data_IF_416678711797
#
_entry.id   IF_416678711797
#
_cell.length_a   1.000
_cell.length_b   1.000
_cell.length_c   1.000
_cell.angle_alpha   90.00
_cell.angle_beta   90.00
_cell.angle_gamma   90.00
#
_symmetry.space_group_name_H-M   'P 1'
#
loop_
_entity.id
_entity.type
_entity.pdbx_description
1 polymer ?
#
# COMPACT_ATOMS: atom_id res chain seq x y z
N UNK A 1 -20.90 17.04 5.91
CA UNK A 1 -21.61 17.58 5.28
C UNK A 1 -20.91 17.45 4.25
N UNK A 2 -21.31 16.94 2.42
CA UNK A 2 -20.75 16.45 1.64
C UNK A 2 -20.22 18.23 1.25
N UNK A 3 -18.87 17.94 0.92
CA UNK A 3 -18.43 19.54 0.02
C UNK A 3 -17.99 19.28 -1.45
N UNK A 4 -18.35 20.11 -2.18
CA UNK A 4 -18.54 20.09 -3.56
C UNK A 4 -16.70 20.86 -4.07
N UNK A 5 -16.32 19.87 -4.54
CA UNK A 5 -15.02 20.42 -4.88
C UNK A 5 -14.61 20.42 -6.51
N UNK A 6 -14.35 21.87 -7.22
CA UNK A 6 -14.32 21.77 -8.60
C UNK A 6 -13.33 21.60 -9.12
N UNK A 7 -12.53 20.23 -9.66
CA UNK A 7 -11.53 20.05 -10.31
C UNK A 7 -11.53 20.49 -11.92
N UNK A 8 -10.94 21.28 -11.99
CA UNK A 8 -10.37 21.49 -13.72
C UNK A 8 -9.16 20.48 -14.31
N UNK A 9 -9.88 19.71 -15.17
CA UNK A 9 -9.46 18.48 -16.00
C UNK A 9 -8.91 19.19 -17.39
N UNK A 10 -7.36 18.84 -17.66
CA UNK A 10 -7.35 18.64 -19.19
C UNK A 10 -8.17 17.89 -20.01
N UNK A 11 -8.46 18.25 -21.19
CA UNK A 11 -9.48 18.00 -21.76
C UNK A 11 -8.73 16.47 -22.16
N UNK A 12 -7.61 15.89 -22.65
CA UNK A 12 -7.14 14.23 -22.82
C UNK A 12 -7.61 13.70 -21.86
N UNK A 13 -7.57 14.21 -20.36
CA UNK A 13 -7.50 13.57 -19.49
C UNK A 13 -8.83 13.23 -18.84
N UNK A 14 -9.93 14.15 -19.16
CA UNK A 14 -11.40 13.93 -19.18
C UNK A 14 -11.91 12.85 -20.41
N UNK A 15 -11.20 12.97 -21.51
CA UNK A 15 -11.63 12.08 -22.61
C UNK A 15 -11.25 10.40 -21.62
N UNK A 16 -9.65 10.15 -21.50
CA UNK A 16 -9.55 9.33 -20.90
C UNK A 16 -10.40 8.38 -19.81
N UNK A 17 -10.97 9.37 -18.77
CA UNK A 17 -11.77 8.92 -17.81
C UNK A 17 -13.36 8.25 -18.11
N UNK A 18 -13.73 9.80 -19.48
CA UNK A 18 -15.46 8.88 -19.54
C UNK A 18 -14.64 7.54 -20.39
N UNK A 19 -13.83 6.84 -21.03
CA UNK A 19 -13.57 5.63 -22.03
C UNK A 19 -13.45 4.73 -20.65
N UNK A 20 -12.47 4.63 -19.52
CA UNK A 20 -12.63 4.17 -18.72
C UNK A 20 -13.40 3.99 -17.85
N UNK A 21 -14.09 4.76 -17.64
CA UNK A 21 -15.32 4.83 -16.71
C UNK A 21 -16.44 3.94 -17.44
N UNK A 22 -16.83 3.75 -19.03
CA UNK A 22 -17.46 3.25 -19.83
C UNK A 22 -17.41 1.75 -19.67
N UNK A 23 -16.07 1.40 -19.50
CA UNK A 23 -15.44 0.24 -19.81
C UNK A 23 -15.75 -0.37 -18.36
N UNK A 24 -15.59 0.30 -17.48
CA UNK A 24 -16.07 -0.27 -15.85
C UNK A 24 -17.66 -0.23 -15.89
N UNK A 25 -18.53 0.42 -16.51
CA UNK A 25 -20.05 0.26 -16.32
C UNK A 25 -20.19 1.53 -15.56
N UNK A 26 -19.55 2.85 -15.63
CA UNK A 26 -19.59 3.57 -14.06
C UNK A 26 -20.11 5.15 -14.68
N UNK A 27 -20.62 6.06 -14.32
CA UNK A 27 -20.46 7.03 -14.29
C UNK A 27 -18.89 7.97 -14.66
N UNK A 28 -18.38 8.60 -14.71
CA UNK A 28 -17.24 9.51 -14.89
C UNK A 28 -17.40 9.71 -13.31
N UNK A 29 -17.86 10.41 -13.04
CA UNK A 29 -18.49 11.28 -11.68
C UNK A 29 -18.04 10.14 -10.70
N UNK A 30 -18.89 8.73 -10.41
CA UNK A 30 -18.35 7.44 -9.94
C UNK A 30 -16.82 7.11 -10.15
N UNK A 31 -16.55 7.12 -11.09
CA UNK A 31 -15.27 6.32 -11.66
C UNK A 31 -14.30 7.64 -10.95
N UNK A 32 -14.29 8.53 -10.99
CA UNK A 32 -13.29 9.79 -10.27
C UNK A 32 -13.43 9.81 -8.58
N UNK A 33 -14.42 9.56 -8.27
CA UNK A 33 -14.82 9.39 -7.00
C UNK A 33 -14.02 8.34 -6.27
N UNK A 34 -14.49 7.25 -6.97
CA UNK A 34 -13.27 5.78 -6.65
C UNK A 34 -12.02 6.04 -6.23
N UNK A 35 -11.61 6.71 -7.96
CA UNK A 35 -10.39 6.53 -8.10
C UNK A 35 -9.51 7.64 -6.96
N UNK A 36 -10.20 8.61 -6.72
CA UNK A 36 -9.23 9.36 -5.54
C UNK A 36 -9.41 8.85 -4.14
N UNK A 37 -10.32 7.95 -3.67
CA UNK A 37 -10.70 7.15 -2.53
C UNK A 37 -9.69 6.56 -2.37
N UNK A 38 -9.53 5.62 -3.87
CA UNK A 38 -7.77 4.59 -3.60
C UNK A 38 -6.63 5.10 -4.08
N UNK A 39 -6.37 6.40 -4.75
CA UNK A 39 -5.18 7.04 -4.24
C UNK A 39 -4.77 7.70 -3.17
N UNK A 40 -6.35 8.26 -2.24
CA UNK A 40 -6.10 8.47 -1.17
C UNK A 40 -5.31 7.54 -0.15
N UNK A 41 -6.16 6.28 0.14
CA UNK A 41 -6.08 4.86 0.87
C UNK A 41 -4.48 4.79 0.68
N UNK A 42 -3.86 4.75 -0.85
CA UNK A 42 -2.60 4.70 -0.93
C UNK A 42 -1.92 5.03 -0.33
N UNK A 43 -1.55 6.40 -0.79
CA UNK A 43 -1.12 7.71 0.13
C UNK A 43 -0.92 7.37 1.21
N UNK A 44 -2.06 7.20 2.14
CA UNK A 44 -1.69 6.72 3.60
C UNK A 44 -1.00 5.62 3.68
N UNK A 45 -1.49 4.25 3.12
CA UNK A 45 -0.46 3.32 3.00
C UNK A 45 0.91 3.23 2.98
N UNK A 46 1.11 3.96 1.88
CA UNK A 46 2.30 4.14 1.83
C UNK A 46 3.30 5.24 2.61
N UNK A 47 2.55 6.13 3.39
CA UNK A 47 3.03 7.25 4.36
C UNK A 47 3.50 6.37 5.67
N UNK A 48 2.64 5.33 5.99
CA UNK A 48 2.48 4.02 7.68
C UNK A 48 3.65 3.72 7.07
N UNK A 49 3.61 3.18 5.74
CA UNK A 49 4.83 1.98 5.19
C UNK A 49 6.10 2.13 5.13
N UNK A 50 6.52 3.62 5.05
CA UNK A 50 7.52 4.71 4.83
C UNK A 50 8.22 5.16 6.37
N UNK A 51 7.11 5.05 7.37
CA UNK A 51 7.60 5.83 8.33
C UNK A 51 8.25 4.30 9.34
N UNK A 52 7.41 3.06 8.96
CA UNK A 52 7.63 2.37 9.36
C UNK A 52 9.55 1.60 9.15
N UNK A 53 9.03 1.99 8.11
CA UNK A 53 10.86 1.62 7.52
C UNK A 53 11.81 2.18 7.78
N UNK A 54 12.08 3.83 7.94
CA UNK A 54 12.65 4.39 8.85
C UNK A 54 12.74 4.34 10.45
N UNK A 55 11.37 3.90 11.06
CA UNK A 55 11.75 3.51 12.52
C UNK A 55 12.03 1.76 12.65
N UNK A 56 12.31 0.97 11.29
CA UNK A 56 13.16 -0.33 11.51
C UNK A 56 14.77 0.49 11.38
N UNK A 57 15.04 0.91 10.83
CA UNK A 57 16.55 1.08 9.68
C UNK A 57 17.13 2.03 11.20
N UNK A 58 16.65 3.01 12.16
CA UNK A 58 16.77 3.41 13.50
C UNK A 58 16.93 2.16 14.45
N UNK A 59 16.00 1.20 14.43
CA UNK A 59 16.67 0.27 15.78
C UNK A 59 17.58 -0.43 15.27
N UNK A 60 17.54 -1.02 13.93
CA UNK A 60 18.78 -1.74 13.41
C UNK A 60 20.24 -0.83 13.63
N UNK A 61 20.24 0.32 13.33
CA UNK A 61 21.14 1.72 13.69
C UNK A 61 21.42 1.56 14.92
N UNK A 62 20.45 1.07 15.85
CA UNK A 62 20.47 1.33 17.75
C UNK A 62 20.96 0.33 17.87
N UNK A 63 20.55 -1.02 17.93
CA UNK A 63 21.02 -2.34 18.36
C UNK A 63 21.04 -3.56 17.62
N UNK A 64 21.21 -3.12 16.14
CA UNK A 64 22.36 -4.13 15.25
C UNK A 64 21.42 -5.50 15.42
N UNK A 65 19.70 -5.75 15.45
CA UNK A 65 19.39 -6.55 15.47
C UNK A 65 18.61 -6.90 14.43
N UNK A 66 18.49 -7.90 13.60
CA UNK A 66 17.86 -8.40 12.23
C UNK A 66 17.56 -9.54 12.24
N UNK A 67 16.43 -9.76 11.17
CA UNK A 67 15.82 -11.43 11.03
C UNK A 67 16.74 -11.62 10.02
N UNK A 68 17.35 -12.79 10.02
CA UNK A 68 17.81 -13.96 8.67
C UNK A 68 16.90 -13.75 7.71
N UNK A 69 16.87 -13.82 6.43
CA UNK A 69 16.17 -13.89 5.35
C UNK A 69 15.17 -15.03 4.54
N UNK A 70 16.37 -15.61 4.91
CA UNK A 70 16.02 -17.51 4.14
C UNK A 70 14.83 -17.83 5.76
N UNK A 71 15.12 -17.75 6.87
CA UNK A 71 14.38 -18.00 7.92
C UNK A 71 12.56 -17.49 8.08
N UNK A 72 12.71 -15.95 7.64
CA UNK A 72 11.48 -15.15 7.80
C UNK A 72 10.73 -15.90 6.34
N UNK A 73 11.30 -16.19 5.49
CA UNK A 73 10.63 -16.63 4.16
C UNK A 73 9.61 -18.04 4.25
N UNK A 74 10.95 -18.64 4.93
CA UNK A 74 10.77 -20.08 5.49
C UNK A 74 9.16 -20.26 6.21
N UNK A 75 9.28 -18.95 7.47
CA UNK A 75 8.47 -18.83 7.98
C UNK A 75 7.17 -18.69 7.59
N UNK A 76 7.19 -17.64 6.68
CA UNK A 76 5.80 -17.39 5.78
C UNK A 76 5.43 -18.72 4.74
N UNK A 77 6.10 -19.08 4.33
CA UNK A 77 5.59 -20.30 3.58
C UNK A 77 4.88 -21.21 4.25
N UNK A 78 5.42 -21.67 5.29
CA UNK A 78 5.62 -22.94 6.14
C UNK A 78 3.64 -21.83 6.93
N UNK A 79 3.70 -20.84 7.40
CA UNK A 79 2.62 -20.49 7.60
C UNK A 79 1.48 -20.16 6.70
N UNK A 80 1.98 -20.07 5.66
CA UNK A 80 1.22 -19.91 4.11
C UNK A 80 0.22 -21.26 3.99
N UNK A 81 0.74 -22.34 4.28
CA UNK A 81 0.87 -23.82 3.60
C UNK A 81 -0.10 -24.25 5.20
N UNK A 82 -0.48 -23.21 6.08
CA UNK A 82 -0.90 -24.03 7.11
C UNK A 82 -0.30 -25.54 8.05
N UNK A 83 1.19 -24.99 8.20
CA UNK A 83 1.61 -25.78 8.86
C UNK A 83 2.52 -25.24 9.84
N UNK A 84 2.16 -25.75 11.15
CA UNK A 84 2.79 -25.15 12.59
C UNK A 84 4.77 -25.11 12.52
N UNK A 85 4.31 -23.63 12.46
CA UNK A 85 6.13 -22.52 11.42
C UNK A 85 6.27 -21.83 13.11
N UNK A 86 7.91 -22.15 13.24
CA UNK A 86 8.79 -22.15 14.40
C UNK A 86 8.94 -20.31 13.99
N UNK A 87 8.29 -18.98 14.77
CA UNK A 87 8.57 -17.97 14.63
C UNK A 87 9.66 -17.46 14.60
N UNK A 88 10.82 -16.52 13.46
CA UNK A 88 12.51 -16.44 13.14
C UNK A 88 12.70 -15.57 14.26
N UNK A 89 13.53 -15.90 15.12
CA UNK A 89 14.67 -14.94 16.16
C UNK A 89 15.26 -13.76 15.80
N UNK A 90 15.22 -12.53 16.22
CA UNK A 90 16.31 -11.69 16.02
C UNK A 90 18.01 -12.06 15.97
N UNK A 91 18.47 -11.91 15.34
CA UNK A 91 19.85 -11.85 15.36
C UNK A 91 20.61 -10.97 15.36
N UNK A 92 22.03 -11.01 15.81
CA UNK A 92 22.67 -9.36 15.76
C UNK A 92 23.65 -9.04 14.42
N UNK A 93 23.88 -8.47 13.76
CA UNK A 93 24.73 -7.93 12.37
C UNK A 93 25.71 -7.94 12.56
#
# INVERSE_FOLDING_TARGET
>A
MPATTTLKLPEELKERIAAAAADAGKSPHAFMVEALAAQTALAERRRVFVAAAHAAAQEVAQYGLVYDADEVFGYLQDKLKGKRAKRPKAVKL
#
